data_IF_047287506002
#
_entry.id   IF_047287506002
#
_cell.length_a   1.000
_cell.length_b   1.000
_cell.length_c   1.000
_cell.angle_alpha   90.00
_cell.angle_beta   90.00
_cell.angle_gamma   90.00
#
_symmetry.space_group_name_H-M   'P 1'
#
loop_
_entity.id
_entity.type
_entity.pdbx_description
1 polymer ?
#
# COMPACT_ATOMS: atom_id res chain seq x y z
N UNK A 1 -13.81 2.44 -19.77
CA UNK A 1 -13.94 0.89 -18.84
C UNK A 1 -13.58 1.06 -17.27
N UNK A 2 -14.05 0.01 -16.51
CA UNK A 2 -13.85 0.33 -15.33
C UNK A 2 -12.39 0.35 -15.28
N UNK A 3 -11.84 0.62 -13.68
CA UNK A 3 -10.49 1.70 -13.62
C UNK A 3 -10.09 -0.25 -12.80
N UNK A 4 -8.56 -0.67 -12.69
CA UNK A 4 -8.59 -1.41 -11.93
C UNK A 4 -8.82 -1.34 -10.18
N UNK A 5 -8.81 -2.20 -9.31
CA UNK A 5 -8.78 -1.94 -8.08
C UNK A 5 -7.34 -2.60 -7.57
N UNK A 6 -7.20 -1.74 -5.79
CA UNK A 6 -5.73 -2.51 -5.52
C UNK A 6 -6.05 -2.81 -4.51
N UNK A 7 -6.05 -3.46 -3.45
CA UNK A 7 -6.50 -3.26 -1.68
C UNK A 7 -5.19 -2.55 -1.28
N UNK A 8 -5.85 -1.99 -0.45
CA UNK A 8 -5.27 -1.14 0.77
C UNK A 8 -4.06 -2.11 1.72
N UNK A 9 -4.46 -3.42 1.63
CA UNK A 9 -3.65 -4.20 2.81
C UNK A 9 -2.74 -4.38 1.48
N UNK A 10 -2.69 -4.58 0.04
CA UNK A 10 -1.62 -4.85 -0.45
C UNK A 10 -0.10 -3.62 -0.22
N UNK A 11 -0.25 -2.39 0.08
CA UNK A 11 1.01 -1.58 0.46
C UNK A 11 1.11 -1.86 2.22
N UNK A 12 0.93 -2.68 2.61
CA UNK A 12 0.95 -2.95 4.36
C UNK A 12 2.47 -4.10 4.46
N UNK A 13 3.25 -3.34 3.47
CA UNK A 13 4.83 -4.18 3.37
C UNK A 13 5.45 -2.49 3.62
N UNK A 14 6.95 -2.72 3.60
CA UNK A 14 7.90 -2.46 4.52
C UNK A 14 8.08 -1.11 3.50
N UNK A 15 8.17 -1.25 2.79
CA UNK A 15 8.38 0.10 1.57
C UNK A 15 6.61 0.97 0.96
N UNK A 16 6.13 0.08 1.51
CA UNK A 16 4.42 0.69 1.55
C UNK A 16 4.11 0.87 0.07
N UNK A 17 4.97 0.44 -1.01
CA UNK A 17 4.47 0.45 -2.33
C UNK A 17 3.86 -0.89 -3.01
N UNK A 18 3.47 -1.41 -4.01
CA UNK A 18 2.96 -2.38 -4.90
C UNK A 18 3.40 -2.39 -6.38
N UNK A 19 3.13 -3.43 -6.64
CA UNK A 19 3.80 -3.35 -8.41
C UNK A 19 2.61 -2.69 -8.85
N UNK A 20 2.58 -1.93 -10.01
CA UNK A 20 1.94 -1.84 -10.91
C UNK A 20 1.13 -3.25 -11.42
N UNK A 21 -0.08 -3.15 -11.61
CA UNK A 21 -1.04 -4.36 -12.44
C UNK A 21 -1.25 -4.29 -13.81
N UNK A 22 -0.67 -3.15 -14.69
CA UNK A 22 -0.40 -2.76 -16.02
C UNK A 22 0.36 -3.06 -16.48
N UNK A 23 0.18 -4.57 -17.54
CA UNK A 23 0.82 -5.36 -18.13
C UNK A 23 1.63 -5.12 -18.97
N UNK A 24 3.42 -5.84 -18.95
CA UNK A 24 4.39 -5.57 -19.04
C UNK A 24 5.30 -3.62 -18.61
N UNK A 25 4.12 -3.31 -17.56
CA UNK A 25 4.35 -2.03 -16.27
C UNK A 25 5.62 -2.76 -15.43
N UNK A 26 6.83 -1.77 -15.04
CA UNK A 26 7.41 -1.99 -14.28
C UNK A 26 7.58 -0.93 -13.27
N UNK A 27 6.61 -0.49 -13.12
CA UNK A 27 6.44 0.81 -12.43
C UNK A 27 5.89 0.23 -10.78
N UNK A 28 5.96 1.69 -10.02
CA UNK A 28 5.83 1.14 -8.22
C UNK A 28 4.16 2.12 -8.23
N UNK A 29 3.43 1.58 -7.61
CA UNK A 29 2.15 2.12 -7.07
C UNK A 29 3.02 2.77 -5.21
N UNK A 30 2.67 3.90 -5.23
CA UNK A 30 2.59 4.64 -3.89
C UNK A 30 0.70 4.95 -3.43
N UNK A 31 0.79 4.91 -1.85
CA UNK A 31 -0.14 5.55 -1.27
C UNK A 31 0.12 6.66 -0.72
N UNK A 32 -0.76 7.71 -1.66
CA UNK A 32 -0.08 9.27 -1.41
C UNK A 32 -1.09 9.67 0.60
N UNK A 33 -0.24 10.10 0.79
CA UNK A 33 -1.48 10.55 2.00
C UNK A 33 -1.71 12.22 1.79
N UNK A 34 -3.24 12.36 1.79
CA UNK A 34 -3.74 13.77 2.01
C UNK A 34 -3.40 14.69 2.17
N UNK A 35 -2.79 14.64 3.06
CA UNK A 35 -2.30 15.85 4.31
C UNK A 35 -2.82 16.13 5.30
N UNK A 36 -4.50 15.28 5.81
CA UNK A 36 -5.03 15.60 7.17
C UNK A 36 -4.49 14.17 7.87
N UNK A 37 -4.61 14.43 8.97
CA UNK A 37 -4.00 13.59 10.35
C UNK A 37 -5.04 13.42 11.17
N UNK A 38 -5.11 12.92 11.96
CA UNK A 38 -6.06 12.37 13.43
C UNK A 38 -5.02 12.83 14.41
N UNK A 39 -5.69 12.69 15.51
CA UNK A 39 -5.44 13.68 16.87
C UNK A 39 -3.73 12.74 17.11
N UNK A 40 -3.40 11.35 17.09
CA UNK A 40 -2.72 10.69 17.14
C UNK A 40 -1.18 11.16 16.05
N UNK A 41 -1.66 11.46 14.63
CA UNK A 41 -1.07 12.13 13.79
C UNK A 41 -0.96 10.68 12.67
N UNK A 42 -1.82 10.23 12.62
CA UNK A 42 -2.00 9.24 11.36
C UNK A 42 -2.70 9.59 10.52
N UNK A 43 -1.75 9.20 9.28
CA UNK A 43 -2.12 10.26 8.20
C UNK A 43 -3.26 9.85 7.51
N UNK A 44 -4.11 10.38 6.57
CA UNK A 44 -5.18 9.79 6.14
C UNK A 44 -4.53 9.76 4.44
N UNK A 45 -5.07 8.43 3.81
CA UNK A 45 -4.28 8.29 2.41
C UNK A 45 -5.62 8.14 1.59
N UNK A 46 -4.88 8.67 0.05
CA UNK A 46 -6.03 8.93 -1.45
C UNK A 46 -6.31 7.77 -1.38
N UNK A 47 -7.73 7.66 -1.93
CA UNK A 47 -8.49 6.70 -2.56
C UNK A 47 -7.98 6.11 -3.55
N UNK A 48 -7.12 6.47 -4.19
CA UNK A 48 -6.77 6.38 -5.73
C UNK A 48 -5.47 6.47 -6.04
N UNK A 49 -4.40 5.93 -6.82
CA UNK A 49 -3.12 5.82 -7.00
C UNK A 49 -2.73 6.09 -8.03
N UNK A 50 -1.49 6.45 -8.42
CA UNK A 50 -1.03 6.58 -10.04
C UNK A 50 0.25 6.23 -10.00
N UNK A 51 0.54 5.13 -11.21
CA UNK A 51 1.69 4.76 -11.81
C UNK A 51 2.48 6.04 -12.07
N UNK A 52 3.82 6.34 -11.55
CA UNK A 52 4.51 7.65 -12.52
C UNK A 52 4.94 6.92 -13.77
N UNK A 53 5.34 5.39 -14.69
CA UNK A 53 5.84 4.80 -15.19
C UNK A 53 4.75 4.94 -16.62
N UNK A 54 3.61 4.09 -16.53
CA UNK A 54 2.83 4.32 -17.32
C UNK A 54 1.53 5.24 -17.22
N UNK A 55 1.39 5.80 -16.35
CA UNK A 55 0.02 6.93 -16.28
C UNK A 55 -1.10 6.02 -15.46
N UNK A 56 -1.13 4.96 -15.82
CA UNK A 56 -2.69 4.72 -15.20
C UNK A 56 -3.06 4.67 -13.73
N UNK A 57 -4.03 4.69 -13.38
CA UNK A 57 -4.82 5.37 -12.23
C UNK A 57 -6.23 3.94 -12.03
N UNK A 58 -5.10 3.57 -10.57
CA UNK A 58 -5.90 2.75 -9.78
C UNK A 58 -6.89 2.78 -8.64
N UNK A 59 -8.48 2.48 -8.41
CA UNK A 59 -8.66 2.85 -7.34
C UNK A 59 -8.52 2.18 -6.30
N UNK A 60 -8.20 2.24 -5.08
CA UNK A 60 -8.03 1.53 -3.61
C UNK A 60 -8.99 1.30 -2.98
N UNK A 61 -9.19 0.45 -2.72
CA UNK A 61 -10.46 -0.66 -2.07
C UNK A 61 -10.02 -0.26 -0.87
N UNK A 62 -10.49 -0.21 0.32
CA UNK A 62 -10.30 0.34 1.61
C UNK A 62 -10.79 -0.76 3.29
N UNK A 63 -10.23 -1.98 2.48
CA UNK A 63 -10.48 -2.97 3.21
C UNK A 63 -9.46 -3.22 4.24
N UNK A 64 -8.76 -2.14 4.40
CA UNK A 64 -8.29 -1.70 6.08
C UNK A 64 -7.71 -0.47 6.22
N UNK A 65 -7.94 0.05 7.92
CA UNK A 65 -8.22 1.34 8.37
C UNK A 65 -6.38 2.04 7.93
N UNK A 66 -6.91 3.41 7.76
CA UNK A 66 -5.05 4.07 7.80
C UNK A 66 -4.51 3.64 8.64
N UNK A 67 -5.07 4.04 10.18
CA UNK A 67 -4.78 3.86 11.16
C UNK A 67 -3.75 1.91 11.03
N UNK A 68 -4.51 1.05 10.88
CA UNK A 68 -4.31 -0.33 10.95
C UNK A 68 -2.48 -0.30 10.15
N UNK A 69 -3.06 0.36 8.81
CA UNK A 69 -2.02 0.38 7.64
C UNK A 69 -0.79 0.90 8.37
N UNK A 70 -0.77 2.14 8.39
CA UNK A 70 0.14 3.25 9.03
C UNK A 70 0.88 2.23 10.61
N UNK A 71 0.43 1.39 11.38
CA UNK A 71 1.10 1.21 12.58
C UNK A 71 1.95 -0.24 11.86
N UNK A 72 1.08 -0.93 10.84
CA UNK A 72 1.53 -2.19 10.97
C UNK A 72 2.98 -1.45 9.55
N UNK A 73 2.72 -0.73 8.81
CA UNK A 73 3.93 -0.30 8.25
C UNK A 73 5.39 0.15 9.19
N UNK A 74 5.06 1.38 10.08
CA UNK A 74 5.71 1.60 11.00
C UNK A 74 6.52 0.28 11.69
N UNK A 75 5.83 -0.83 11.98
CA UNK A 75 6.24 -1.81 12.59
C UNK A 75 7.58 -2.68 11.92
N UNK A 76 6.97 -2.90 10.70
CA UNK A 76 7.76 -3.36 9.74
C UNK A 76 9.11 -2.80 9.60
N UNK A 77 8.55 -1.51 9.54
CA UNK A 77 10.39 -0.49 9.39
C UNK A 77 11.02 -0.55 10.62
N UNK A 78 10.42 -1.02 11.75
CA UNK A 78 11.26 -1.11 13.27
C UNK A 78 11.66 -2.54 13.07
N UNK A 79 11.44 -3.36 12.41
CA UNK A 79 11.66 -4.73 12.64
C UNK A 79 11.73 -5.26 11.29
N UNK A 80 12.64 -4.90 10.63
CA UNK A 80 13.04 -5.55 9.34
C UNK A 80 13.15 -7.00 8.51
N UNK A 81 13.70 -7.46 9.82
CA UNK A 81 14.00 -8.91 10.00
C UNK A 81 12.70 -10.22 9.80
N UNK A 82 11.67 -9.29 10.08
CA UNK A 82 9.66 -9.81 10.09
C UNK A 82 9.35 -9.61 9.27
N UNK A 83 9.82 -9.04 8.12
CA UNK A 83 9.14 -8.94 6.46
C UNK A 83 9.14 -10.39 5.73
N UNK A 84 10.07 -11.09 5.95
CA UNK A 84 10.45 -11.88 5.17
C UNK A 84 9.36 -13.16 5.74
N UNK A 85 9.19 -13.33 7.14
CA UNK A 85 8.59 -14.33 8.30
C UNK A 85 7.28 -14.81 7.85
N UNK A 86 6.38 -13.72 7.25
CA UNK A 86 5.14 -13.82 7.35
C UNK A 86 4.70 -14.42 5.89
N UNK A 87 5.60 -14.68 4.74
CA UNK A 87 5.07 -15.14 3.99
C UNK A 87 5.28 -17.10 3.66
N UNK A 88 6.48 -17.08 5.02
CA UNK A 88 6.72 -18.51 4.84
C UNK A 88 5.64 -19.17 5.63
N UNK A 89 4.70 -18.86 6.60
CA UNK A 89 3.92 -19.66 8.14
C UNK A 89 2.34 -19.89 6.68
N UNK A 90 2.67 -19.43 5.75
CA UNK A 90 1.25 -20.03 4.38
C UNK A 90 2.03 -21.43 3.91
N UNK A 91 3.56 -21.75 3.75
CA UNK A 91 3.39 -23.08 3.18
C UNK A 91 4.29 -24.64 3.59
N UNK A 92 2.99 -24.20 4.99
CA UNK A 92 3.96 -25.73 5.95
C UNK A 92 2.61 -26.65 5.53
#
# INVERSE_FOLDING_TARGET
MPRAIISKREFANIDARVRCLTDDCWGELMLMPTGVQDVEGIPEFAPRTLCPLCGEVFDIEQNMTDRDLFLRISWLRANPEMADAEDDEAGG
#
